data_IF_803509036617
#
_entry.id   IF_803509036617
#
_cell.length_a   1.000
_cell.length_b   1.000
_cell.length_c   1.000
_cell.angle_alpha   90.00
_cell.angle_beta   90.00
_cell.angle_gamma   90.00
#
_symmetry.space_group_name_H-M   'P 1'
#
loop_
_entity.id
_entity.type
_entity.pdbx_description
1 polymer ?
#
# COMPACT_ATOMS: atom_id res chain seq x y z
N UNK A 1 54.41 -50.74 -3.25
CA UNK A 1 54.02 -50.18 -1.82
C UNK A 1 52.96 -49.02 -2.32
N UNK A 2 52.20 -48.98 -2.72
CA UNK A 2 50.65 -48.70 -1.88
C UNK A 2 50.96 -47.65 -1.17
N UNK A 3 50.30 -46.28 -0.96
CA UNK A 3 48.63 -46.48 -1.07
C UNK A 3 48.27 -44.90 -0.82
N UNK A 4 46.93 -44.31 -0.77
CA UNK A 4 46.59 -43.31 -0.02
C UNK A 4 46.29 -42.43 -0.71
N UNK A 5 45.75 -42.17 -2.49
CA UNK A 5 44.82 -40.99 -2.22
C UNK A 5 43.30 -40.85 -2.59
N UNK A 6 42.56 -42.29 -2.28
CA UNK A 6 41.58 -42.36 -2.08
C UNK A 6 41.05 -41.95 -1.04
N UNK A 7 41.23 -40.97 0.18
CA UNK A 7 40.51 -41.18 1.57
C UNK A 7 40.57 -39.55 1.56
N UNK A 8 40.58 -38.67 1.23
CA UNK A 8 40.65 -37.11 1.18
C UNK A 8 38.96 -36.81 0.32
N UNK A 9 39.00 -36.76 -0.46
CA UNK A 9 37.73 -36.86 -1.74
C UNK A 9 36.19 -37.19 -1.04
N UNK A 10 36.27 -37.89 0.22
CA UNK A 10 34.91 -38.05 0.76
C UNK A 10 34.05 -37.85 2.13
N UNK A 11 35.24 -36.99 2.75
CA UNK A 11 35.09 -36.31 4.14
C UNK A 11 34.74 -34.49 3.34
N UNK A 12 34.76 -34.08 2.65
CA UNK A 12 34.78 -32.58 1.99
C UNK A 12 33.20 -32.93 1.62
N UNK A 13 32.48 -33.65 1.04
CA UNK A 13 31.01 -33.49 0.76
C UNK A 13 29.94 -33.75 1.70
N UNK A 14 30.14 -33.56 2.84
CA UNK A 14 28.68 -34.14 3.58
C UNK A 14 28.63 -32.47 4.61
N UNK A 15 30.09 -31.61 4.48
CA UNK A 15 29.59 -30.58 5.30
C UNK A 15 29.20 -29.61 4.83
N UNK A 16 29.15 -29.15 3.31
CA UNK A 16 28.64 -28.63 1.89
C UNK A 16 27.40 -28.57 1.83
N UNK A 17 27.06 -30.15 2.32
CA UNK A 17 25.15 -30.14 2.22
C UNK A 17 24.60 -29.74 2.83
N UNK A 18 25.09 -30.17 4.40
CA UNK A 18 23.90 -29.22 5.16
C UNK A 18 23.61 -27.90 5.33
N UNK A 19 24.82 -27.15 5.16
CA UNK A 19 25.03 -25.82 5.87
C UNK A 19 24.14 -24.39 4.31
N UNK A 20 24.37 -25.53 3.04
CA UNK A 20 23.62 -25.08 1.86
C UNK A 20 22.59 -25.25 2.16
N UNK A 21 21.35 -26.09 2.63
CA UNK A 21 20.17 -25.96 2.77
C UNK A 21 19.93 -24.73 4.06
N UNK A 22 20.22 -24.67 4.52
CA UNK A 22 19.91 -23.53 6.09
C UNK A 22 20.51 -22.08 5.47
N UNK A 23 21.60 -22.32 4.40
CA UNK A 23 21.73 -20.57 3.85
C UNK A 23 20.60 -20.49 2.72
N UNK A 24 20.12 -21.56 2.28
CA UNK A 24 18.71 -21.35 1.13
C UNK A 24 18.09 -21.10 1.89
N UNK A 25 17.70 -21.58 3.10
CA UNK A 25 16.43 -21.30 3.52
C UNK A 25 16.32 -19.91 4.64
N UNK A 26 17.65 -19.37 4.96
CA UNK A 26 18.15 -18.34 5.24
C UNK A 26 17.31 -16.73 4.11
N UNK A 27 17.83 -17.55 3.18
CA UNK A 27 18.01 -16.17 1.64
C UNK A 27 16.65 -16.57 1.37
N UNK A 28 16.11 -17.44 1.45
CA UNK A 28 14.02 -17.61 1.38
C UNK A 28 13.42 -16.49 2.27
N UNK A 29 13.64 -16.65 3.78
CA UNK A 29 13.08 -15.74 4.41
C UNK A 29 13.55 -14.20 4.11
N UNK A 30 13.95 -13.71 3.12
CA UNK A 30 15.18 -12.51 3.40
C UNK A 30 14.01 -11.72 2.70
N UNK A 31 13.30 -10.68 3.16
CA UNK A 31 12.65 -9.52 2.36
C UNK A 31 12.86 -9.24 1.13
N UNK A 32 13.88 -9.61 0.10
CA UNK A 32 13.47 -9.33 -0.88
C UNK A 32 12.80 -10.72 -1.93
N UNK A 33 13.16 -11.38 -0.89
CA UNK A 33 13.04 -12.99 -1.62
C UNK A 33 11.32 -12.88 -1.50
N UNK A 34 11.32 -12.58 -0.27
CA UNK A 34 9.38 -12.75 0.30
C UNK A 34 8.92 -11.69 -0.59
N UNK A 35 8.98 -10.69 -1.07
CA UNK A 35 8.47 -9.69 -2.13
C UNK A 35 8.50 -10.06 -3.50
N UNK A 36 9.79 -11.02 -3.73
CA UNK A 36 9.72 -11.89 -5.15
C UNK A 36 8.91 -12.90 -5.18
N UNK A 37 8.84 -13.76 -3.82
CA UNK A 37 7.29 -14.55 -4.19
C UNK A 37 6.41 -14.29 -4.16
N UNK A 38 5.67 -12.99 -3.07
CA UNK A 38 4.57 -12.48 -3.05
C UNK A 38 4.43 -11.70 -4.61
N UNK A 39 5.16 -10.72 -5.26
CA UNK A 39 5.10 -10.75 -6.68
C UNK A 39 4.79 -11.62 -7.48
N UNK A 40 5.37 -13.18 -7.18
CA UNK A 40 5.16 -14.09 -8.43
C UNK A 40 3.70 -14.87 -8.24
N UNK A 41 3.66 -14.98 -6.72
CA UNK A 41 1.93 -15.73 -6.41
C UNK A 41 0.81 -14.97 -6.01
N UNK A 42 1.19 -13.43 -6.02
CA UNK A 42 0.07 -12.98 -6.11
C UNK A 42 -0.45 -13.02 -7.51
N UNK A 43 -2.24 -12.78 -7.26
CA UNK A 43 -2.97 -12.65 -8.93
C UNK A 43 -2.61 -11.93 -9.85
N UNK A 44 -2.38 -11.84 -11.27
CA UNK A 44 -1.60 -11.67 -11.92
C UNK A 44 -2.50 -9.61 -11.50
N UNK A 45 -1.84 -8.55 -12.15
CA UNK A 45 -1.90 -7.43 -11.70
C UNK A 45 -2.37 -7.28 -12.49
N UNK A 46 -3.93 -7.08 -12.33
CA UNK A 46 -5.11 -6.21 -13.50
C UNK A 46 -4.22 -5.15 -14.24
N UNK A 47 -3.85 -5.46 -15.69
CA UNK A 47 -4.03 -4.45 -16.56
C UNK A 47 -5.17 -3.00 -16.39
N UNK A 48 -5.09 -2.24 -16.56
CA UNK A 48 -5.59 -0.66 -16.00
C UNK A 48 -6.83 -0.88 -16.97
N UNK A 49 -8.03 -0.99 -15.63
CA UNK A 49 -9.34 -1.70 -16.40
C UNK A 49 -9.94 -0.76 -17.19
N UNK A 50 -10.26 -1.29 -18.29
CA UNK A 50 -10.78 -0.90 -19.65
C UNK A 50 -12.27 0.04 -19.47
N UNK A 51 -11.74 1.46 -20.10
CA UNK A 51 -13.12 1.96 -19.88
C UNK A 51 -13.32 3.00 -18.67
N UNK A 52 -13.00 2.09 -17.45
CA UNK A 52 -13.17 3.71 -16.40
C UNK A 52 -12.24 4.32 -15.90
N UNK A 53 -11.97 5.44 -16.06
CA UNK A 53 -11.66 6.66 -15.20
C UNK A 53 -10.45 5.53 -14.13
N UNK A 54 -8.94 5.80 -13.79
CA UNK A 54 -8.28 5.62 -12.95
C UNK A 54 -7.45 6.75 -12.43
N UNK A 55 -7.59 6.50 -10.97
CA UNK A 55 -6.62 7.47 -9.96
C UNK A 55 -5.25 7.70 -10.46
N UNK A 56 -4.85 7.52 -11.77
CA UNK A 56 -3.34 7.77 -11.99
C UNK A 56 -3.08 9.41 -11.45
N UNK A 57 -3.09 10.24 -11.60
CA UNK A 57 -2.84 11.91 -11.17
C UNK A 57 -2.70 11.90 -9.61
N UNK A 58 -1.38 12.29 -9.09
CA UNK A 58 -1.05 12.40 -7.59
C UNK A 58 -0.09 13.39 -7.15
N UNK A 59 -0.24 14.42 -6.41
CA UNK A 59 0.49 15.34 -6.20
C UNK A 59 1.23 15.34 -4.70
N UNK A 60 2.33 15.94 -4.29
CA UNK A 60 2.71 16.36 -3.00
C UNK A 60 1.78 16.96 -2.27
N UNK A 61 1.30 16.85 -1.16
CA UNK A 61 -0.08 16.56 -0.45
C UNK A 61 0.13 18.56 -0.23
N UNK A 62 1.17 19.42 0.11
CA UNK A 62 0.97 20.70 -0.10
C UNK A 62 0.73 21.72 -1.27
N UNK A 63 1.12 20.69 -2.52
CA UNK A 63 0.84 21.92 -3.52
C UNK A 63 -0.83 21.64 -3.92
N UNK A 64 -1.14 20.33 -3.39
CA UNK A 64 -2.26 20.28 -3.70
C UNK A 64 -3.79 20.41 -2.53
N UNK A 65 -2.95 20.98 -1.71
CA UNK A 65 -4.14 21.89 -0.54
C UNK A 65 -5.23 22.28 -0.83
N UNK A 66 -6.56 21.88 -0.19
CA UNK A 66 -7.97 22.10 -0.34
C UNK A 66 -8.32 22.43 1.00
N UNK A 67 -9.88 22.81 1.48
CA UNK A 67 -10.57 22.31 2.29
C UNK A 67 -10.78 20.82 2.77
N UNK A 68 -10.04 20.14 4.16
CA UNK A 68 -10.48 18.89 4.54
C UNK A 68 -11.66 19.06 5.45
N UNK A 69 -12.88 18.18 5.43
CA UNK A 69 -14.17 17.86 5.52
C UNK A 69 -14.33 16.47 5.74
N UNK A 70 -15.24 16.60 7.13
CA UNK A 70 -15.79 15.28 7.10
C UNK A 70 -17.31 15.43 6.84
N UNK A 71 -17.88 14.67 6.09
CA UNK A 71 -19.72 14.44 5.98
C UNK A 71 -19.62 13.45 4.85
N UNK A 72 -19.09 12.05 5.95
CA UNK A 72 -19.24 10.83 5.03
C UNK A 72 -20.89 10.49 4.83
N UNK A 73 -21.24 9.92 3.59
CA UNK A 73 -22.46 9.31 3.64
C UNK A 73 -22.84 8.44 3.08
N UNK A 74 -23.44 7.16 3.12
CA UNK A 74 -23.09 5.47 2.51
C UNK A 74 -24.90 5.66 1.50
N UNK A 75 -24.71 7.28 0.76
CA UNK A 75 -25.56 7.21 -0.03
C UNK A 75 -25.62 6.25 -1.90
N UNK A 76 -23.78 6.33 -1.89
CA UNK A 76 -23.61 5.51 -2.89
C UNK A 76 -22.95 6.18 -3.91
N UNK A 77 -22.23 7.59 -3.44
CA UNK A 77 -21.71 8.48 -3.40
C UNK A 77 -20.66 8.80 -2.92
N UNK A 78 -19.22 9.01 -2.79
CA UNK A 78 -18.03 8.71 -2.12
C UNK A 78 -17.95 10.43 -1.36
N UNK A 79 -18.02 10.49 -0.07
CA UNK A 79 -17.85 11.70 0.41
C UNK A 79 -16.31 11.83 1.16
N UNK A 80 -16.09 12.77 1.74
CA UNK A 80 -15.04 12.85 2.33
C UNK A 80 -15.59 12.66 3.72
N UNK A 81 -14.37 11.76 4.48
CA UNK A 81 -14.39 10.93 5.50
C UNK A 81 -14.38 9.41 5.54
N UNK A 82 -14.80 8.86 3.81
CA UNK A 82 -14.97 7.81 3.28
C UNK A 82 -13.69 6.88 2.99
N UNK A 83 -13.60 5.98 2.95
CA UNK A 83 -12.32 4.79 2.59
C UNK A 83 -12.74 4.24 1.43
N UNK A 84 -12.78 4.30 0.26
CA UNK A 84 -13.23 3.80 -1.05
C UNK A 84 -12.20 2.64 -2.03
N UNK A 85 -12.82 1.81 -2.52
CA UNK A 85 -11.56 1.13 -3.32
C UNK A 85 -11.42 2.07 -4.44
N UNK A 86 -10.31 1.88 -5.23
CA UNK A 86 -9.79 2.74 -6.66
C UNK A 86 -8.49 2.07 -7.17
N UNK A 87 -8.54 1.65 -8.25
CA UNK A 87 -7.60 1.88 -9.24
C UNK A 87 -6.42 3.04 -9.08
N UNK A 88 -5.25 2.28 -8.35
CA UNK A 88 -3.78 3.56 -8.40
C UNK A 88 -3.27 2.86 -8.96
N UNK A 89 -2.71 3.57 -9.63
CA UNK A 89 -1.39 3.50 -10.57
C UNK A 89 0.27 3.76 -9.72
N UNK A 90 1.16 2.98 -10.28
CA UNK A 90 1.68 2.91 -9.02
C UNK A 90 3.02 4.54 -9.56
N UNK A 91 4.17 4.45 -8.93
CA UNK A 91 4.61 6.18 -8.84
C UNK A 91 5.51 5.85 -9.87
N UNK A 92 6.17 4.97 -9.80
CA UNK A 92 7.23 4.50 -11.15
C UNK A 92 6.84 4.01 -12.43
N UNK A 93 5.09 3.61 -12.47
CA UNK A 93 4.91 3.09 -13.77
C UNK A 93 3.73 3.31 -13.98
N UNK A 94 2.92 4.28 -14.32
CA UNK A 94 1.48 4.55 -14.66
C UNK A 94 0.96 3.68 -15.08
N UNK A 95 1.40 2.67 -16.29
CA UNK A 95 0.98 2.17 -17.18
C UNK A 95 0.27 0.69 -15.83
N UNK A 96 1.22 0.43 -14.92
CA UNK A 96 0.41 -0.80 -14.04
C UNK A 96 -0.03 0.19 -12.55
N UNK A 97 -0.70 -1.22 -12.08
CA UNK A 97 -1.25 -0.16 -10.78
C UNK A 97 -1.83 -1.08 -9.87
N UNK A 98 -2.66 -1.14 -8.89
CA UNK A 98 -3.58 -2.05 -8.43
C UNK A 98 -4.80 -1.08 -7.96
N UNK A 99 -5.92 -2.06 -6.86
CA UNK A 99 -6.71 -1.67 -5.95
C UNK A 99 -6.59 -1.10 -5.04
N UNK A 100 -6.89 -0.24 -4.47
CA UNK A 100 -5.89 0.07 -2.88
C UNK A 100 -7.33 0.57 -1.93
N UNK A 101 -7.47 0.58 -1.16
CA UNK A 101 -8.15 1.60 -0.28
C UNK A 101 -7.66 2.83 0.03
N UNK A 102 -8.36 4.07 -0.45
CA UNK A 102 -8.22 5.65 -0.28
C UNK A 102 -9.30 6.43 0.44
N UNK A 103 -8.49 6.55 1.77
CA UNK A 103 -9.53 8.43 2.14
C UNK A 103 -9.39 9.18 1.67
N UNK A 104 -11.12 9.39 1.23
CA UNK A 104 -11.36 11.02 1.06
C UNK A 104 -11.28 11.79 1.70
N UNK A 105 -10.70 13.28 1.51
CA UNK A 105 -10.64 14.04 2.67
C UNK A 105 -10.70 14.89 2.44
N UNK A 106 -11.27 15.32 1.17
CA UNK A 106 -11.86 16.58 0.70
C UNK A 106 -12.32 16.30 -0.59
N UNK A 107 -12.59 17.57 -1.08
CA UNK A 107 -13.00 17.71 -2.79
C UNK A 107 -12.99 19.06 -3.61
N UNK A 108 -12.30 19.18 -5.18
CA UNK A 108 -12.16 19.76 -5.90
C UNK A 108 -12.82 20.13 -6.74
N UNK A 109 -13.81 20.52 -7.18
CA UNK A 109 -15.50 20.01 -7.88
C UNK A 109 -15.96 18.83 -8.01
N UNK A 110 -15.56 18.10 -9.46
CA UNK A 110 -15.95 16.81 -9.99
C UNK A 110 -14.81 15.90 -8.80
N UNK A 111 -13.91 16.18 -8.67
CA UNK A 111 -12.42 15.54 -8.16
C UNK A 111 -12.79 15.05 -7.03
N UNK A 112 -12.51 14.04 -6.22
CA UNK A 112 -12.31 13.76 -5.04
C UNK A 112 -10.78 13.62 -4.48
N UNK A 113 -10.57 13.97 -3.14
CA UNK A 113 -8.88 14.33 -2.72
C UNK A 113 -8.83 12.79 -1.68
N UNK A 114 -7.77 12.15 -2.15
CA UNK A 114 -7.82 11.18 -1.24
C UNK A 114 -6.22 10.94 -1.01
N UNK A 115 -6.42 9.97 -0.04
CA UNK A 115 -4.79 9.88 0.80
C UNK A 115 -4.81 8.27 0.74
N UNK A 116 -3.92 7.83 0.18
CA UNK A 116 -3.43 5.68 0.14
C UNK A 116 -3.47 5.26 1.39
N UNK A 117 -4.05 4.30 1.41
CA UNK A 117 -3.71 3.16 2.68
C UNK A 117 -3.27 2.24 2.15
N UNK A 118 -2.53 1.53 3.21
CA UNK A 118 -1.56 0.56 3.46
C UNK A 118 -1.88 -0.40 4.51
N UNK A 119 -1.45 -2.08 4.17
CA UNK A 119 -2.00 -2.68 5.60
C UNK A 119 -0.25 -2.92 5.57
N UNK A 120 0.92 -3.04 5.03
CA UNK A 120 2.31 -3.27 5.30
C UNK A 120 2.36 -2.50 6.40
N UNK A 121 3.56 -3.89 7.40
CA UNK A 121 4.15 -3.10 8.84
C UNK A 121 5.84 -2.36 9.01
N UNK A 122 5.81 -2.48 7.25
CA UNK A 122 7.03 -1.60 7.11
C UNK A 122 6.86 -0.24 7.30
N UNK A 123 5.56 0.72 7.20
CA UNK A 123 5.34 1.57 7.23
C UNK A 123 5.59 2.29 8.92
N UNK A 124 5.71 1.42 9.78
CA UNK A 124 6.01 1.95 11.33
C UNK A 124 6.59 2.76 11.53
N UNK A 125 8.05 2.51 10.69
CA UNK A 125 9.23 3.62 10.33
C UNK A 125 9.34 4.51 9.62
N UNK A 126 8.03 4.36 8.62
CA UNK A 126 8.51 5.80 7.59
C UNK A 126 7.37 7.13 8.11
N UNK A 127 7.83 8.55 8.27
CA UNK A 127 7.52 9.58 9.12
C UNK A 127 6.22 10.47 8.22
N UNK A 128 5.95 9.06 6.87
CA UNK A 128 4.75 10.16 6.13
C UNK A 128 4.18 9.41 5.48
N UNK A 129 3.62 8.26 7.15
CA UNK A 129 3.31 7.93 7.20
C UNK A 129 2.39 7.83 8.63
N UNK A 130 0.48 7.71 8.85
CA UNK A 130 0.47 7.76 10.12
C UNK A 130 -0.38 6.33 10.07
N UNK A 131 0.11 5.83 11.48
CA UNK A 131 -1.24 4.36 11.56
C UNK A 131 -2.22 4.94 11.72
N UNK A 132 -3.62 4.01 11.37
CA UNK A 132 -5.02 4.33 11.57
C UNK A 132 -5.41 3.17 11.98
N UNK A 133 -4.50 2.13 12.49
CA UNK A 133 -5.23 1.01 12.98
C UNK A 133 -6.06 0.05 12.28
N UNK A 134 -6.65 -0.69 12.98
CA UNK A 134 -7.52 -2.11 11.81
C UNK A 134 -9.06 -1.18 11.23
N UNK A 135 -9.61 -1.56 10.43
CA UNK A 135 -11.19 -1.20 9.97
C UNK A 135 -11.91 -1.94 8.58
N UNK A 136 -12.73 -1.78 8.62
CA UNK A 136 -13.35 -2.82 7.38
C UNK A 136 -13.00 -2.67 6.19
N UNK A 137 -12.26 -1.66 5.81
CA UNK A 137 -11.41 -1.54 4.59
C UNK A 137 -10.15 -2.37 4.15
N UNK A 138 -10.12 -3.27 5.10
CA UNK A 138 -8.86 -4.42 5.19
C UNK A 138 -10.01 -5.84 5.12
N UNK A 139 -10.23 -6.43 4.13
CA UNK A 139 -10.78 -7.68 4.30
C UNK A 139 -10.19 -8.58 5.79
N UNK A 140 -8.91 -8.81 5.45
CA UNK A 140 -7.89 -9.52 6.56
C UNK A 140 -8.20 -8.82 8.00
N UNK A 141 -9.05 -7.51 8.18
CA UNK A 141 -8.86 -6.75 9.47
C UNK A 141 -7.26 -6.39 10.06
N UNK A 142 -6.10 -6.54 9.57
CA UNK A 142 -4.90 -5.76 9.62
C UNK A 142 -4.77 -4.55 10.03
N UNK A 143 -4.04 -3.90 11.07
CA UNK A 143 -3.45 -2.77 11.11
C UNK A 143 -3.04 -2.02 9.49
N UNK A 144 -3.79 -0.92 9.71
CA UNK A 144 -3.22 -0.07 8.27
C UNK A 144 -2.73 1.24 8.83
N UNK A 145 -2.08 1.96 7.87
CA UNK A 145 -1.46 3.15 7.85
C UNK A 145 -1.70 3.92 6.64
N UNK A 146 -1.79 5.16 6.75
CA UNK A 146 -2.59 6.20 5.71
C UNK A 146 -1.05 7.12 5.18
N UNK A 147 -1.17 6.94 3.97
CA UNK A 147 -0.07 7.96 3.32
C UNK A 147 -0.19 9.39 3.39
N UNK A 148 0.66 9.89 4.03
CA UNK A 148 0.09 11.86 4.30
C UNK A 148 0.87 12.85 2.81
N UNK A 149 1.77 12.23 2.46
CA UNK A 149 2.90 13.16 1.74
C UNK A 149 2.38 13.68 0.56
N UNK A 150 1.59 12.65 0.02
CA UNK A 150 1.09 12.21 -1.42
C UNK A 150 -0.33 12.33 -1.38
N UNK A 151 -1.29 13.16 -2.05
CA UNK A 151 -2.45 13.26 -2.49
C UNK A 151 -2.89 12.24 -3.31
N UNK A 152 -3.77 12.13 -4.31
CA UNK A 152 -4.63 11.57 -5.11
C UNK A 152 -5.96 12.58 -5.92
N UNK A 153 -5.85 12.48 -7.05
CA UNK A 153 -6.85 12.85 -7.47
C UNK A 153 -7.71 11.53 -7.74
N UNK A 154 -8.89 11.47 -7.31
CA UNK A 154 -9.79 10.35 -7.49
C UNK A 154 -11.20 10.59 -8.23
N UNK A 155 -11.19 10.06 -9.50
CA UNK A 155 -12.41 10.10 -10.45
C UNK A 155 -13.55 9.37 -9.68
N UNK A 156 -14.45 9.92 -9.78
CA UNK A 156 -15.73 9.15 -8.90
C UNK A 156 -16.21 8.18 -9.55
N UNK A 157 -16.11 8.29 -10.87
CA UNK A 157 -16.47 7.10 -11.58
C UNK A 157 -15.55 5.97 -11.86
N UNK A 158 -14.38 6.34 -11.46
CA UNK A 158 -13.50 5.20 -11.07
C UNK A 158 -13.58 4.48 -9.63
N UNK A 159 -14.56 4.89 -9.17
CA UNK A 159 -14.20 4.37 -7.46
C UNK A 159 -15.71 2.75 -7.66
N UNK A 160 -14.73 2.12 -6.69
CA UNK A 160 -15.48 0.71 -6.86
C UNK A 160 -16.54 0.94 -5.60
N UNK A 161 -17.67 0.29 -5.79
CA UNK A 161 -18.95 0.49 -4.60
C UNK A 161 -18.79 -0.04 -3.42
N UNK A 162 -17.45 -0.19 -2.89
CA UNK A 162 -17.08 -0.49 -1.55
C UNK A 162 -16.59 0.74 -1.09
N UNK A 163 -17.15 0.86 0.11
CA UNK A 163 -17.09 1.75 0.78
C UNK A 163 -16.66 2.23 2.38
N UNK A 164 -16.54 2.55 3.29
CA UNK A 164 -16.34 2.69 4.48
C UNK A 164 -16.04 4.13 4.99
N UNK A 165 -17.19 4.32 6.24
CA UNK A 165 -16.98 5.35 7.36
C UNK A 165 -15.47 5.01 8.12
N UNK A 166 -15.07 6.54 7.35
CA UNK A 166 -13.22 6.25 8.98
C UNK A 166 -14.77 6.93 10.33
N UNK A 167 -13.69 6.17 11.47
CA UNK A 167 -14.31 6.95 12.67
C UNK A 167 -13.98 8.21 12.59
N UNK A 168 -14.42 9.28 13.41
CA UNK A 168 -14.27 10.98 13.47
C UNK A 168 -12.99 10.96 14.05
N UNK A 169 -13.00 10.69 15.07
CA UNK A 169 -11.79 10.50 15.95
C UNK A 169 -9.84 10.17 15.18
N UNK A 170 -10.47 9.41 14.71
CA UNK A 170 -9.45 8.68 13.47
C UNK A 170 -9.26 9.85 11.99
N UNK A 171 -10.20 10.49 11.58
CA UNK A 171 -10.30 11.33 10.77
C UNK A 171 -9.37 12.73 11.27
N UNK A 172 -10.02 13.19 12.63
CA UNK A 172 -9.93 14.20 13.16
C UNK A 172 -7.98 14.02 13.22
N UNK A 173 -6.93 13.26 13.16
CA UNK A 173 -6.05 12.85 13.57
C UNK A 173 -5.20 12.97 12.36
N UNK A 174 -6.26 12.59 10.96
CA UNK A 174 -5.35 12.68 9.58
C UNK A 174 -6.06 14.44 9.59
N UNK A 175 -6.67 15.17 9.35
CA UNK A 175 -6.98 16.26 9.04
C UNK A 175 -6.04 17.60 9.83
N UNK A 176 -5.75 16.93 11.18
CA UNK A 176 -4.07 18.36 11.91
C UNK A 176 -3.38 17.98 11.72
N UNK A 177 -2.88 16.71 10.99
CA UNK A 177 -1.28 16.66 10.06
C UNK A 177 -1.62 17.22 8.92
N UNK A 178 -2.65 17.15 8.28
CA UNK A 178 -2.49 17.77 7.11
C UNK A 178 -2.65 19.43 7.17
N UNK A 179 -3.54 19.83 7.83
CA UNK A 179 -3.13 21.56 8.25
C UNK A 179 -1.75 21.87 9.14
N UNK A 180 -1.69 20.94 9.72
CA UNK A 180 -0.17 21.53 10.68
C UNK A 180 1.32 21.14 9.82
N UNK A 181 1.16 20.11 8.64
CA UNK A 181 2.44 19.63 7.92
C UNK A 181 2.28 20.09 6.31
N UNK A 182 1.32 20.39 6.02
CA UNK A 182 0.99 20.22 4.89
C UNK A 182 0.08 21.51 4.44
N UNK A 183 0.05 22.42 5.12
CA UNK A 183 -1.57 23.78 4.67
C UNK A 183 -2.22 23.60 4.19
N UNK A 184 -3.23 23.25 5.00
CA UNK A 184 -4.39 22.51 3.94
C UNK A 184 -5.52 23.40 5.46
N UNK A 185 -6.75 23.24 5.02
CA UNK A 185 -7.47 24.45 5.89
C UNK A 185 -8.95 23.54 6.63
#
# INVERSE_FOLDING_TARGET
>A
MASTWGRIGRKLGSYAVEQGTELLRQLQKTEPVKRATEAITGPPHPTVPAGRPVTRNSSPTAHRARRVEYSPSLDGQADPGEVVWTWVAFEDDPAQGKDRPVLVVGRDGPTLLGLMLSSNSERDEDRNWLALGKGPWDTGNRPSWIRLDRILDVPEAGIRREGAILERARFDAVATRLRADYSWT
#
